data_IF_376217245593
#
_entry.id   IF_376217245593
#
_cell.length_a   1.000
_cell.length_b   1.000
_cell.length_c   1.000
_cell.angle_alpha   90.00
_cell.angle_beta   90.00
_cell.angle_gamma   90.00
#
_symmetry.space_group_name_H-M   'P 1'
#
loop_
_entity.id
_entity.type
_entity.pdbx_description
1 polymer ?
#
# COMPACT_ATOMS: atom_id res chain seq x y z
N UNK A 1 14.75 12.77 60.67
CA UNK A 1 13.68 13.79 59.74
C UNK A 1 14.46 13.58 58.36
N UNK A 2 13.52 12.82 57.31
CA UNK A 2 13.77 12.57 55.96
C UNK A 2 14.81 11.96 55.38
N UNK A 3 14.31 11.25 54.79
CA UNK A 3 14.88 10.20 53.50
C UNK A 3 15.07 10.71 52.49
N UNK A 4 15.91 11.24 51.36
CA UNK A 4 15.79 10.46 49.40
C UNK A 4 16.88 10.04 49.01
N UNK A 5 16.21 8.71 48.66
CA UNK A 5 17.05 7.59 47.82
C UNK A 5 16.80 8.14 46.73
N UNK A 6 17.94 8.34 45.60
CA UNK A 6 17.79 9.00 44.40
C UNK A 6 18.04 6.88 43.73
N UNK A 7 16.47 7.14 43.16
CA UNK A 7 15.80 6.29 42.62
C UNK A 7 15.61 6.77 41.41
N UNK A 8 16.49 7.07 40.15
CA UNK A 8 15.53 8.34 39.56
C UNK A 8 16.18 8.24 38.05
N UNK A 9 16.95 7.32 37.36
CA UNK A 9 17.20 7.77 36.20
C UNK A 9 17.48 6.29 35.08
N UNK A 10 16.53 4.82 35.43
CA UNK A 10 17.21 3.72 34.70
C UNK A 10 15.82 3.38 33.84
N UNK A 11 14.36 3.95 34.22
CA UNK A 11 13.53 3.46 33.56
C UNK A 11 12.77 4.61 32.06
N UNK A 12 13.84 5.26 31.75
CA UNK A 12 13.32 6.55 30.62
C UNK A 12 13.54 5.71 29.36
N UNK A 13 14.74 5.24 29.20
CA UNK A 13 15.14 4.58 27.72
C UNK A 13 14.33 3.41 27.53
N UNK A 14 13.23 2.83 28.10
CA UNK A 14 12.54 1.78 27.74
C UNK A 14 11.64 1.82 27.02
N UNK A 15 10.53 3.24 27.09
CA UNK A 15 9.14 4.08 26.48
C UNK A 15 9.30 3.73 24.76
N UNK A 16 9.97 3.92 24.38
CA UNK A 16 9.94 4.52 22.68
C UNK A 16 10.57 3.54 21.30
N UNK A 17 9.92 2.58 22.23
CA UNK A 17 9.81 1.07 20.62
C UNK A 17 8.50 -0.20 21.03
N UNK A 18 7.48 0.53 21.69
CA UNK A 18 6.23 0.24 21.25
C UNK A 18 5.58 0.44 20.05
N UNK A 19 6.82 0.07 19.04
CA UNK A 19 6.34 -0.22 17.66
C UNK A 19 5.14 -1.43 17.88
N UNK A 20 3.78 -0.92 18.15
CA UNK A 20 2.59 -1.89 17.56
C UNK A 20 2.57 -2.70 16.39
N UNK A 21 3.09 -4.69 16.39
CA UNK A 21 3.23 -5.00 15.69
C UNK A 21 1.76 -5.38 14.90
N UNK A 22 1.49 -4.42 13.83
CA UNK A 22 -0.06 -4.49 13.16
C UNK A 22 0.00 -6.16 12.95
N UNK A 23 -0.48 -7.13 13.11
CA UNK A 23 -0.50 -8.34 12.80
C UNK A 23 -1.38 -8.30 11.23
N UNK A 24 -1.63 -8.97 9.92
CA UNK A 24 -2.54 -9.04 9.18
C UNK A 24 -3.55 -9.05 9.31
N UNK A 25 -4.34 -9.45 10.47
CA UNK A 25 -5.58 -9.72 10.81
C UNK A 25 -5.84 -8.85 11.50
N UNK A 26 -5.10 -7.94 11.83
CA UNK A 26 -6.10 -6.48 11.91
C UNK A 26 -5.84 -5.28 10.74
N UNK A 27 -5.54 -6.19 9.67
CA UNK A 27 -5.75 -5.03 8.08
C UNK A 27 -6.84 -5.82 7.33
N UNK A 28 -7.55 -6.52 7.92
CA UNK A 28 -8.96 -7.25 7.57
C UNK A 28 -8.33 -8.72 6.89
N UNK A 29 -9.96 -9.25 6.63
CA UNK A 29 -9.53 -10.94 5.63
C UNK A 29 -8.64 -11.22 4.64
N UNK A 30 -8.38 -9.71 3.87
CA UNK A 30 -7.79 -10.38 2.61
C UNK A 30 -6.17 -9.87 2.42
N UNK A 31 -5.82 -9.67 3.65
CA UNK A 31 -4.12 -9.13 3.96
C UNK A 31 -3.47 -10.22 4.51
N UNK A 32 -2.67 -10.78 4.14
CA UNK A 32 -2.01 -12.07 4.34
C UNK A 32 -0.29 -11.44 4.50
N UNK A 33 0.06 -11.50 6.23
CA UNK A 33 1.56 -11.66 5.97
C UNK A 33 2.07 -12.69 6.07
N UNK A 34 3.28 -11.91 5.07
CA UNK A 34 4.26 -13.20 4.42
C UNK A 34 5.30 -13.52 5.66
N UNK A 35 5.75 -12.48 6.04
CA UNK A 35 6.88 -11.79 6.75
C UNK A 35 6.30 -10.41 7.54
N UNK A 36 7.32 -10.33 8.38
CA UNK A 36 7.75 -8.90 9.20
C UNK A 36 7.87 -7.75 7.85
N UNK A 37 6.88 -6.83 7.75
CA UNK A 37 7.39 -5.80 6.49
C UNK A 37 6.63 -5.82 5.90
N UNK A 38 5.95 -7.30 5.26
CA UNK A 38 5.83 -8.13 4.24
C UNK A 38 4.36 -8.65 4.02
N UNK A 39 3.34 -7.78 3.52
CA UNK A 39 2.07 -8.11 3.26
C UNK A 39 1.43 -8.27 2.20
N UNK A 40 0.56 -9.25 1.62
CA UNK A 40 0.00 -9.36 -0.16
C UNK A 40 -1.58 -9.17 0.33
N UNK A 41 -2.43 -8.46 -0.43
CA UNK A 41 -3.91 -8.68 -0.77
C UNK A 41 -4.01 -9.31 -1.77
N UNK A 42 -5.23 -9.76 -1.19
CA UNK A 42 -6.18 -10.30 -2.57
C UNK A 42 -7.57 -10.68 -1.96
N UNK A 43 -8.63 -9.96 -3.02
CA UNK A 43 -9.89 -10.16 -2.66
C UNK A 43 -10.90 -11.39 -2.65
N UNK A 44 -10.06 -12.03 -3.71
CA UNK A 44 -10.51 -13.67 -3.75
C UNK A 44 -9.48 -14.41 -4.31
N UNK A 45 -9.47 -15.59 -4.19
CA UNK A 45 -8.71 -16.41 -4.49
C UNK A 45 -8.45 -16.91 -6.29
N UNK A 46 -7.45 -16.59 -6.68
CA UNK A 46 -6.96 -16.41 -8.38
C UNK A 46 -7.47 -15.03 -8.59
N UNK A 47 -7.42 -14.16 -7.84
CA UNK A 47 -7.71 -12.46 -8.37
C UNK A 47 -5.77 -12.34 -8.43
N UNK A 48 -5.44 -10.87 -8.86
CA UNK A 48 -4.34 -10.50 -8.92
C UNK A 48 -3.95 -10.65 -7.77
N UNK A 49 -2.97 -10.67 -6.99
CA UNK A 49 -2.30 -10.19 -5.87
C UNK A 49 -1.33 -8.32 -5.82
N UNK A 50 -1.53 -7.68 -4.33
CA UNK A 50 -0.93 -6.87 -4.46
C UNK A 50 -0.21 -7.05 -3.02
N UNK A 51 1.14 -6.69 -3.52
CA UNK A 51 2.02 -6.54 -1.85
C UNK A 51 2.75 -5.39 -1.43
N UNK A 52 2.63 -5.01 -0.29
CA UNK A 52 3.29 -3.96 0.07
C UNK A 52 4.28 -4.37 0.94
N UNK A 53 5.52 -3.64 0.87
CA UNK A 53 6.94 -4.15 1.36
C UNK A 53 7.04 -2.95 1.93
N UNK A 54 7.45 -3.39 3.36
CA UNK A 54 7.83 -1.88 3.95
C UNK A 54 9.39 -1.78 4.13
N UNK A 55 9.64 -0.51 3.69
CA UNK A 55 11.47 -0.13 4.32
C UNK A 55 11.77 0.93 4.96
N UNK A 56 12.88 1.05 5.19
CA UNK A 56 13.53 2.85 5.70
C UNK A 56 13.20 3.66 5.25
N UNK A 57 13.22 3.93 3.93
CA UNK A 57 13.02 5.08 3.18
C UNK A 57 11.51 5.64 2.23
N UNK A 58 10.63 4.53 2.47
CA UNK A 58 9.30 4.05 2.22
C UNK A 58 8.16 3.27 1.87
N UNK A 59 7.38 2.63 1.19
CA UNK A 59 6.60 1.29 0.38
C UNK A 59 7.08 1.20 -1.12
N UNK A 60 7.70 -0.11 -1.26
CA UNK A 60 7.91 -0.68 -2.57
C UNK A 60 6.40 -1.60 -2.48
N UNK A 61 5.32 -1.28 -3.57
CA UNK A 61 4.19 -1.80 -3.67
C UNK A 61 4.63 -2.56 -4.89
N UNK A 62 3.77 -3.99 -4.90
CA UNK A 62 4.00 -4.89 -6.15
C UNK A 62 2.64 -4.77 -6.65
N UNK A 63 2.11 -4.50 -7.87
CA UNK A 63 1.21 -3.96 -8.37
C UNK A 63 0.04 -3.17 -7.89
N UNK A 64 -0.98 -3.10 -7.86
CA UNK A 64 -1.68 -1.88 -7.69
C UNK A 64 -3.23 -2.11 -7.19
N UNK A 65 -3.37 -3.74 -7.06
CA UNK A 65 -5.04 -4.20 -6.95
C UNK A 65 -5.78 -4.71 -8.27
N UNK A 66 -6.58 -5.27 -8.20
CA UNK A 66 -7.61 -5.88 -8.87
C UNK A 66 -8.56 -4.95 -9.63
N UNK A 67 -8.80 -3.86 -9.13
CA UNK A 67 -9.98 -2.76 -9.26
C UNK A 67 -9.35 -1.64 -8.16
N UNK A 68 -9.92 -0.49 -7.89
CA UNK A 68 -9.82 0.58 -7.69
C UNK A 68 -10.39 0.58 -6.21
N UNK A 69 -11.61 -0.37 -5.62
CA UNK A 69 -12.01 -0.11 -4.22
C UNK A 69 -10.55 -1.27 -4.12
N UNK A 70 -9.89 -2.40 -4.52
CA UNK A 70 -9.23 -2.66 -3.68
C UNK A 70 -7.78 -2.08 -3.55
N UNK A 71 -7.77 -0.91 -4.78
CA UNK A 71 -6.12 -0.21 -4.72
C UNK A 71 -6.77 0.89 -3.47
N UNK A 72 -7.79 1.23 -2.62
CA UNK A 72 -8.29 1.76 -1.86
C UNK A 72 -8.03 1.26 -0.26
N UNK A 73 -8.12 0.05 -0.63
CA UNK A 73 -8.12 -0.58 0.48
C UNK A 73 -6.68 -1.12 1.05
N UNK A 74 -5.62 -1.06 0.00
CA UNK A 74 -4.47 -1.20 -0.09
C UNK A 74 -3.98 0.19 0.46
N UNK A 75 -4.44 0.86 0.06
CA UNK A 75 -3.48 2.24 0.59
C UNK A 75 -3.69 2.57 1.70
N UNK A 76 -5.57 2.24 2.86
CA UNK A 76 -5.40 2.33 3.44
C UNK A 76 -4.81 1.03 4.52
N UNK A 77 -4.89 0.08 4.44
CA UNK A 77 -3.77 -0.67 5.11
C UNK A 77 -2.57 -0.36 5.33
N UNK A 78 -1.68 1.09 3.93
CA UNK A 78 -0.22 1.27 4.08
C UNK A 78 -0.14 2.10 5.07
N UNK A 79 -1.39 2.96 4.97
CA UNK A 79 -2.10 3.98 6.01
C UNK A 79 -1.52 3.58 7.64
N UNK A 80 -1.95 2.52 7.82
CA UNK A 80 -2.30 1.84 9.19
C UNK A 80 -0.89 1.64 9.52
N UNK A 81 -0.01 0.85 8.88
CA UNK A 81 1.23 0.01 8.79
C UNK A 81 2.38 1.30 8.77
N UNK A 82 2.39 2.55 8.26
CA UNK A 82 3.09 3.41 7.97
C UNK A 82 3.19 4.34 8.03
N UNK A 83 3.50 6.02 8.38
CA UNK A 83 3.34 7.37 7.69
C UNK A 83 4.00 7.53 6.32
N UNK A 84 5.14 6.57 6.02
CA UNK A 84 5.95 6.34 4.73
C UNK A 84 5.02 6.22 3.76
N UNK A 85 5.56 7.51 2.72
CA UNK A 85 4.50 7.68 1.40
C UNK A 85 5.11 5.94 0.13
N UNK A 86 4.19 5.42 -0.47
CA UNK A 86 4.94 4.68 -1.53
C UNK A 86 5.55 5.34 -2.11
N UNK A 87 7.00 4.80 -2.33
CA UNK A 87 7.85 5.60 -2.97
C UNK A 87 8.31 4.79 -4.51
N UNK A 88 7.63 3.39 -4.68
CA UNK A 88 7.83 2.99 -5.65
C UNK A 88 7.07 1.55 -5.86
N UNK A 89 5.99 1.62 -7.27
CA UNK A 89 5.30 1.02 -7.64
C UNK A 89 5.44 0.36 -8.87
N UNK A 90 5.86 -1.23 -8.54
CA UNK A 90 5.99 -2.24 -9.70
C UNK A 90 5.44 -3.19 -10.32
N UNK A 91 5.10 -2.45 -11.67
CA UNK A 91 4.55 -3.37 -12.27
C UNK A 91 4.70 -4.70 -12.80
N UNK A 92 4.44 -5.64 -12.26
CA UNK A 92 4.37 -7.19 -12.68
C UNK A 92 4.35 -7.11 -14.23
N UNK A 93 2.97 -7.09 -14.37
CA UNK A 93 3.11 -7.40 -16.13
C UNK A 93 1.65 -5.91 -16.21
N UNK A 94 1.26 -5.64 -17.72
CA UNK A 94 0.92 -4.77 -18.26
C UNK A 94 -0.81 -4.56 -17.93
N UNK A 95 -1.13 -5.92 -17.85
CA UNK A 95 -2.86 -6.09 -17.48
C UNK A 95 -3.83 -4.65 -16.66
N UNK A 96 -4.65 -4.55 -16.78
CA UNK A 96 -5.08 -3.46 -15.79
C UNK A 96 -5.76 -3.72 -14.72
N UNK A 97 -5.99 -4.97 -14.17
CA UNK A 97 -6.00 -5.69 -12.81
C UNK A 97 -4.94 -5.33 -12.57
N UNK A 98 -3.33 -5.47 -12.97
CA UNK A 98 -2.18 -4.92 -12.02
C UNK A 98 -2.02 -3.57 -12.08
N UNK A 99 -2.85 -2.85 -12.78
CA UNK A 99 -1.59 -1.59 -13.23
C UNK A 99 -3.14 -0.37 -13.31
N UNK A 100 -4.34 -0.92 -12.77
CA UNK A 100 -5.51 0.50 -12.57
C UNK A 100 -5.40 1.67 -11.42
N UNK A 101 -4.69 1.03 -10.76
CA UNK A 101 -4.64 2.00 -9.25
C UNK A 101 -3.48 2.81 -9.39
N UNK A 102 -2.27 2.81 -10.44
CA UNK A 102 -1.70 3.80 -10.05
C UNK A 102 -1.86 4.93 -9.80
N UNK A 103 -3.23 6.07 -10.00
CA UNK A 103 -3.89 6.87 -10.04
C UNK A 103 -4.04 7.14 -8.06
N UNK A 104 -4.34 6.11 -7.37
CA UNK A 104 -4.42 6.21 -6.00
C UNK A 104 -2.62 6.00 -5.47
N UNK A 105 -1.08 5.50 -5.95
CA UNK A 105 -0.10 5.59 -5.58
C UNK A 105 0.74 7.18 -5.86
N UNK A 106 -0.18 7.27 -7.13
CA UNK A 106 1.68 8.27 -8.21
C UNK A 106 0.86 9.43 -7.94
N UNK A 107 1.13 10.79 -7.74
CA UNK A 107 2.28 11.11 -7.13
C UNK A 107 2.26 10.53 -5.81
N UNK A 108 3.43 10.37 -4.95
CA UNK A 108 4.82 10.51 -5.16
C UNK A 108 5.27 9.02 -5.92
N UNK A 109 4.52 7.93 -5.86
CA UNK A 109 5.24 6.45 -6.17
C UNK A 109 5.36 6.65 -7.54
N UNK A 110 6.60 6.61 -7.97
CA UNK A 110 7.57 6.35 -8.95
C UNK A 110 6.64 4.81 -9.39
N UNK A 111 5.97 4.89 -10.81
CA UNK A 111 6.07 3.79 -11.62
C UNK A 111 6.90 3.22 -12.23
N UNK A 112 7.56 1.75 -11.93
CA UNK A 112 8.35 1.03 -12.64
C UNK A 112 7.78 -0.04 -13.54
N UNK A 113 8.08 -0.43 -14.14
CA UNK A 113 7.83 -1.37 -15.30
C UNK A 113 8.90 -1.97 -16.31
N UNK A 114 9.15 -2.99 -16.63
CA UNK A 114 9.97 -3.14 -18.04
C UNK A 114 9.34 -3.02 -19.06
N UNK A 115 10.00 -2.11 -19.87
CA UNK A 115 9.58 -1.55 -21.29
C UNK A 115 8.75 -1.75 -22.09
N UNK A 116 8.31 -3.00 -22.05
CA UNK A 116 7.41 -3.66 -23.06
C UNK A 116 6.22 -3.58 -22.53
N UNK A 117 6.05 -3.97 -21.01
CA UNK A 117 4.86 -3.50 -20.23
C UNK A 117 4.68 -1.94 -20.53
N UNK A 118 5.36 -1.22 -20.15
CA UNK A 118 4.69 0.50 -20.30
C UNK A 118 4.67 0.80 -22.00
N UNK A 119 4.94 0.29 -22.64
CA UNK A 119 4.19 0.35 -24.08
C UNK A 119 3.70 -0.04 -24.48
N UNK A 120 3.32 -1.38 -23.68
CA UNK A 120 2.00 -1.88 -23.83
C UNK A 120 0.70 -1.55 -23.25
N UNK A 121 0.75 -0.83 -21.84
CA UNK A 121 -0.34 -0.13 -21.66
C UNK A 121 -0.26 1.39 -22.05
N UNK A 122 0.87 1.90 -22.65
CA UNK A 122 0.59 3.36 -23.30
C UNK A 122 -0.24 2.82 -24.51
N UNK A 123 -0.16 1.99 -25.36
CA UNK A 123 -0.92 1.51 -26.65
C UNK A 123 -2.36 1.17 -26.34
N UNK A 124 -2.50 0.49 -25.02
CA UNK A 124 -3.81 -0.26 -24.65
C UNK A 124 -4.90 1.29 -24.23
N UNK A 125 -4.06 1.97 -23.62
CA UNK A 125 -4.76 3.66 -23.03
C UNK A 125 -5.99 4.07 -23.56
N UNK A 126 -6.93 4.23 -22.59
CA UNK A 126 -8.34 4.46 -23.08
C UNK A 126 -8.81 5.40 -21.92
N UNK A 127 -8.93 6.98 -22.55
CA UNK A 127 -9.68 7.54 -21.73
C UNK A 127 -11.06 7.27 -21.15
N UNK A 128 -11.76 6.77 -22.26
CA UNK A 128 -13.20 6.35 -22.04
C UNK A 128 -13.54 5.25 -20.73
N UNK A 129 -12.36 4.43 -20.76
CA UNK A 129 -12.61 3.43 -19.89
C UNK A 129 -12.10 4.22 -18.44
N UNK A 130 -11.62 5.15 -18.15
CA UNK A 130 -11.43 6.05 -16.83
C UNK A 130 -12.48 6.27 -16.62
N UNK A 131 -13.17 7.24 -17.70
CA UNK A 131 -14.37 7.82 -17.56
C UNK A 131 -15.75 6.71 -16.90
N UNK A 132 -15.87 5.54 -17.71
CA UNK A 132 -16.53 4.67 -17.30
C UNK A 132 -16.49 4.11 -15.67
N UNK A 133 -15.08 3.86 -15.45
CA UNK A 133 -14.68 3.34 -14.38
C UNK A 133 -15.30 4.76 -12.92
N UNK A 134 -14.91 5.98 -13.46
CA UNK A 134 -15.15 7.19 -12.31
C UNK A 134 -16.94 6.89 -12.31
N UNK A 135 -17.78 6.59 -13.26
CA UNK A 135 -19.26 6.53 -13.32
C UNK A 135 -19.63 5.33 -12.63
N UNK A 136 -18.87 4.32 -12.96
CA UNK A 136 -19.49 3.11 -11.80
C UNK A 136 -18.96 3.09 -10.20
N UNK A 137 -18.05 3.52 -9.83
CA UNK A 137 -17.60 3.62 -8.58
C UNK A 137 -17.28 4.97 -8.03
N UNK A 138 -18.14 5.65 -7.14
CA UNK A 138 -18.54 7.30 -5.98
C UNK A 138 -16.60 7.46 -5.64
N UNK A 139 -15.95 6.25 -5.52
CA UNK A 139 -14.66 6.16 -4.64
C UNK A 139 -13.30 6.23 -5.48
N UNK A 140 -13.85 5.88 -6.85
CA UNK A 140 -13.10 6.53 -7.76
C UNK A 140 -13.37 7.94 -8.31
N UNK A 141 -14.19 8.05 -8.69
CA UNK A 141 -14.70 10.01 -8.68
C UNK A 141 -13.95 10.54 -7.92
N UNK A 142 -13.90 10.30 -6.86
CA UNK A 142 -13.49 11.22 -5.66
C UNK A 142 -12.11 10.90 -5.68
N UNK A 143 -11.00 10.05 -6.27
CA UNK A 143 -9.92 9.92 -5.59
C UNK A 143 -8.94 10.53 -7.18
N UNK A 144 -9.80 10.58 -7.86
CA UNK A 144 -9.55 11.12 -9.44
C UNK A 144 -9.48 12.71 -8.98
N UNK A 145 -10.31 13.07 -8.62
CA UNK A 145 -10.35 14.91 -7.91
C UNK A 145 -8.71 15.71 -7.03
#
# INVERSE_FOLDING_TARGET
MKTKLALGNLVVAFCLFLATQLTAQELGPHFKKIQDGIFTYAEKVNDPNCTIILTQDGVVLIDSGNNPPDSLAVMKAIKQLTPQPVRYLINTEPHSDHTTGHFVFSPPALIVAHQGAADSMKKAFNPKRNEKLMAESPEMRETFK
#
